data_IF_244012409383
#
_entry.id   IF_244012409383
#
_cell.length_a   1.000
_cell.length_b   1.000
_cell.length_c   1.000
_cell.angle_alpha   90.00
_cell.angle_beta   90.00
_cell.angle_gamma   90.00
#
_symmetry.space_group_name_H-M   'P 1'
#
loop_
_entity.id
_entity.type
_entity.pdbx_description
1 polymer ?
#
# COMPACT_ATOMS: atom_id res chain seq x y z
N UNK A 1 -2.07 -1.66 22.13
CA UNK A 1 -3.41 -1.05 21.13
C UNK A 1 -2.90 -1.36 19.76
N UNK A 2 -3.35 -2.23 19.19
CA UNK A 2 -3.48 -2.29 17.65
C UNK A 2 -3.33 -1.24 16.76
N UNK A 3 -2.51 -0.27 15.95
CA UNK A 3 -3.26 0.70 15.30
C UNK A 3 -3.61 0.26 14.54
N UNK A 4 -5.05 0.46 13.87
CA UNK A 4 -5.52 0.58 13.01
C UNK A 4 -5.46 1.31 11.53
N UNK A 5 -4.02 0.37 10.63
CA UNK A 5 -3.26 1.35 9.93
C UNK A 5 -4.03 1.76 8.37
N UNK A 6 -5.29 1.19 7.99
CA UNK A 6 -6.06 1.08 7.50
C UNK A 6 -7.36 2.27 7.73
N UNK A 7 -6.95 2.85 8.79
CA UNK A 7 -7.78 4.30 8.83
C UNK A 7 -7.20 5.50 8.76
N UNK A 8 -5.70 5.52 9.01
CA UNK A 8 -4.85 6.82 8.49
C UNK A 8 -4.82 7.30 7.39
N UNK A 9 -4.55 8.62 7.52
CA UNK A 9 -4.73 8.98 6.07
C UNK A 9 -3.52 9.03 5.18
N UNK A 10 -3.61 9.22 4.17
CA UNK A 10 -1.92 8.69 2.90
C UNK A 10 -0.96 9.96 3.60
N UNK A 11 -0.97 11.43 3.70
CA UNK A 11 -0.03 12.04 4.32
C UNK A 11 0.54 11.04 5.40
N UNK A 12 -0.32 10.83 7.06
CA UNK A 12 0.48 9.98 8.14
C UNK A 12 1.04 8.75 7.33
N UNK A 13 0.53 8.15 6.92
CA UNK A 13 0.99 6.81 6.52
C UNK A 13 2.38 6.93 5.92
N UNK A 14 2.78 7.87 4.62
CA UNK A 14 3.48 8.40 3.93
C UNK A 14 4.72 8.46 5.10
N UNK A 15 4.60 9.72 5.99
CA UNK A 15 5.07 10.04 7.03
C UNK A 15 6.26 8.92 8.01
N UNK A 16 5.08 8.16 8.39
CA UNK A 16 5.15 7.15 9.63
C UNK A 16 6.44 5.76 8.74
N UNK A 17 5.58 5.29 7.28
CA UNK A 17 6.60 4.79 6.09
C UNK A 17 8.26 5.22 6.40
N UNK A 18 8.12 6.61 5.67
CA UNK A 18 9.37 7.40 5.95
C UNK A 18 10.40 6.93 7.12
N UNK A 19 9.62 7.47 8.26
CA UNK A 19 9.96 7.45 9.63
C UNK A 19 10.38 5.87 9.75
N UNK A 20 10.18 5.31 9.12
CA UNK A 20 10.38 3.68 9.54
C UNK A 20 9.36 2.92 10.87
N UNK A 21 8.71 4.01 11.58
CA UNK A 21 8.07 3.73 12.32
C UNK A 21 7.12 2.38 11.93
N UNK A 22 6.34 2.12 10.87
CA UNK A 22 5.58 1.11 10.10
C UNK A 22 6.12 0.94 8.96
N UNK A 23 6.46 -0.46 8.12
CA UNK A 23 6.52 -0.51 7.05
C UNK A 23 5.79 -0.76 5.60
N UNK A 24 6.01 -0.36 4.92
CA UNK A 24 4.95 -0.75 3.56
C UNK A 24 3.96 -1.85 2.90
N UNK A 25 5.01 -2.64 3.51
CA UNK A 25 4.30 -4.36 3.93
C UNK A 25 3.58 -4.36 4.51
N UNK A 26 3.44 -4.12 5.92
CA UNK A 26 2.84 -4.18 6.64
C UNK A 26 1.38 -3.23 6.23
N UNK A 27 1.74 -2.35 5.89
CA UNK A 27 0.52 -1.25 5.41
C UNK A 27 -0.58 -1.81 4.44
N UNK A 28 0.38 -2.41 3.26
CA UNK A 28 -0.29 -3.26 1.92
C UNK A 28 -0.81 -4.37 2.79
N UNK A 29 -0.38 -4.93 3.10
CA UNK A 29 -1.28 -6.30 3.83
C UNK A 29 -2.31 -6.02 4.42
N UNK A 30 -2.46 -5.25 5.39
CA UNK A 30 -3.84 -4.67 6.04
C UNK A 30 -4.32 -4.30 5.30
N UNK A 31 -4.03 -3.78 4.10
CA UNK A 31 -5.44 -3.30 3.25
C UNK A 31 -5.74 -4.29 1.97
N UNK A 32 -4.93 -4.88 2.32
CA UNK A 32 -5.37 -6.73 1.00
C UNK A 32 -6.03 -7.83 2.29
N UNK A 33 -5.99 -7.63 3.68
CA UNK A 33 -6.33 -8.61 4.70
C UNK A 33 -8.16 -7.95 4.89
N UNK A 34 -8.42 -6.52 4.49
CA UNK A 34 -9.67 -5.41 4.74
C UNK A 34 -9.84 -5.67 3.02
N UNK A 35 -9.59 -6.07 1.75
CA UNK A 35 -9.97 -6.17 1.19
C UNK A 35 -10.91 -7.65 0.79
N UNK A 36 -9.96 -8.70 1.37
CA UNK A 36 -10.64 -9.92 1.28
C UNK A 36 -11.31 -10.27 2.50
N UNK A 37 -11.62 -9.72 3.75
CA UNK A 37 -12.63 -9.99 4.50
C UNK A 37 -13.78 -9.11 3.87
N UNK A 38 -14.30 -8.29 3.26
CA UNK A 38 -15.02 -7.15 2.64
C UNK A 38 -15.51 -6.64 1.12
N UNK A 39 -14.65 -7.42 0.36
CA UNK A 39 -14.83 -7.10 -0.95
C UNK A 39 -16.15 -8.23 -2.09
N UNK A 40 -16.30 -9.04 -1.34
CA UNK A 40 -17.84 -9.98 -1.73
C UNK A 40 -18.65 -9.13 -1.74
N UNK A 41 -18.77 -8.81 -0.02
CA UNK A 41 -20.02 -7.70 -0.19
C UNK A 41 -19.78 -6.80 -0.98
N UNK A 42 -19.23 -5.90 -1.25
CA UNK A 42 -19.21 -4.12 -1.34
C UNK A 42 -18.93 -4.58 -3.52
N UNK A 43 -18.18 -5.33 -4.05
CA UNK A 43 -17.41 -5.36 -5.24
C UNK A 43 -17.03 -4.19 -5.36
N UNK A 44 -16.40 -3.56 -4.96
CA UNK A 44 -15.63 -2.39 -5.22
C UNK A 44 -14.07 -2.73 -5.90
N UNK A 45 -13.43 -4.21 -6.15
CA UNK A 45 -12.26 -4.05 -6.66
C UNK A 45 -12.53 -5.13 -7.79
N UNK A 46 -12.29 -5.00 -9.08
CA UNK A 46 -12.06 -5.71 -10.53
C UNK A 46 -11.11 -6.21 -10.52
N UNK A 47 -10.20 -5.83 -10.41
CA UNK A 47 -8.32 -6.63 -9.93
C UNK A 47 -7.64 -6.51 -8.62
N UNK A 48 -7.14 -6.86 -8.43
CA UNK A 48 -6.02 -7.13 -7.34
C UNK A 48 -4.80 -7.85 -7.31
N UNK A 49 -3.62 -6.81 -7.55
CA UNK A 49 -2.59 -7.17 -7.92
C UNK A 49 -1.57 -7.16 -6.54
N UNK A 50 -2.05 -8.28 -5.44
CA UNK A 50 -1.77 -8.61 -4.65
C UNK A 50 -0.01 -8.52 -4.54
N UNK A 51 0.65 -9.82 -5.30
CA UNK A 51 1.76 -9.97 -5.10
C UNK A 51 2.82 -9.04 -5.91
N UNK A 52 2.07 -7.97 -6.56
CA UNK A 52 2.76 -6.90 -7.21
C UNK A 52 2.73 -5.99 -6.16
N UNK A 53 2.17 -5.72 -5.34
CA UNK A 53 2.10 -4.73 -4.82
C UNK A 53 2.68 -4.54 -3.84
N UNK A 54 2.28 -6.36 -2.82
CA UNK A 54 4.07 -6.87 -2.01
C UNK A 54 5.10 -6.59 -2.28
N UNK A 55 5.40 -7.02 -3.23
CA UNK A 55 6.72 -6.80 -4.51
C UNK A 55 7.14 -5.61 -3.97
N UNK A 56 6.30 -4.47 -4.34
CA UNK A 56 6.96 -2.98 -4.90
C UNK A 56 7.09 -2.39 -3.45
N UNK A 57 6.05 -3.13 -2.40
CA UNK A 57 6.08 -2.52 -0.88
C UNK A 57 7.45 -2.82 -0.57
N UNK A 58 7.80 -4.13 -0.62
CA UNK A 58 9.41 -4.66 0.03
C UNK A 58 10.69 -3.84 -0.36
N UNK A 59 10.19 -3.81 -1.71
CA UNK A 59 11.32 -2.49 -2.87
C UNK A 59 11.34 -1.19 -1.70
N UNK A 60 10.47 -0.58 -1.71
CA UNK A 60 10.52 0.60 -1.01
C UNK A 60 11.13 0.82 0.09
N UNK A 61 10.62 -0.08 1.22
CA UNK A 61 10.99 -0.96 2.56
C UNK A 61 12.57 -0.88 2.42
N UNK A 62 12.99 -1.84 1.26
CA UNK A 62 14.13 -1.82 1.56
C UNK A 62 15.30 -0.62 1.29
N UNK A 63 14.74 -0.06 0.41
CA UNK A 63 15.48 1.42 0.17
C UNK A 63 15.09 2.72 1.11
N UNK A 64 14.72 2.92 1.23
CA UNK A 64 14.19 3.62 3.30
C UNK A 64 15.48 2.57 4.43
N UNK A 65 15.57 1.66 4.08
CA UNK A 65 15.89 0.69 4.94
C UNK A 65 17.86 1.04 4.66
N UNK A 66 17.99 1.40 3.17
CA UNK A 66 19.77 1.53 2.99
C UNK A 66 19.87 3.12 3.00
N UNK A 67 19.13 3.76 2.97
CA UNK A 67 18.98 5.39 3.71
C UNK A 67 18.99 6.13 2.15
N UNK A 68 18.22 6.01 1.20
CA UNK A 68 17.82 6.12 0.69
C UNK A 68 16.64 7.49 0.40
N UNK A 69 16.76 8.18 -0.04
CA UNK A 69 15.89 9.04 -0.13
C UNK A 69 14.46 9.18 -0.48
N UNK A 70 13.32 9.05 -0.09
CA UNK A 70 11.84 8.60 -0.65
C UNK A 70 11.41 8.72 -1.65
N UNK A 71 11.51 8.55 -3.14
CA UNK A 71 11.14 8.83 -3.98
C UNK A 71 9.74 10.66 -4.08
N UNK A 72 9.26 9.91 -3.25
CA UNK A 72 7.83 11.27 -2.78
C UNK A 72 7.30 11.00 -1.64
N UNK A 73 6.91 11.46 -0.83
CA UNK A 73 5.85 11.53 0.53
C UNK A 73 5.23 10.75 0.53
N UNK A 74 4.69 9.59 -0.96
CA UNK A 74 3.44 8.58 -0.91
C UNK A 74 4.74 7.72 -0.96
N UNK A 75 5.70 7.08 -0.89
CA UNK A 75 6.80 6.16 -1.45
C UNK A 75 5.70 5.04 -0.02
N UNK A 76 5.71 3.76 -0.57
CA UNK A 76 5.16 2.76 -0.05
C UNK A 76 3.51 2.71 0.73
N UNK A 77 2.55 3.53 0.34
CA UNK A 77 1.60 3.98 0.51
C UNK A 77 0.48 3.36 -0.49
N UNK A 78 -0.34 2.45 -0.64
CA UNK A 78 -1.27 1.48 -1.22
C UNK A 78 -2.06 2.76 -2.09
N UNK A 79 -2.50 2.35 -3.09
CA UNK A 79 -3.03 3.30 -3.92
C UNK A 79 -3.83 1.99 -4.77
N UNK A 80 -5.80 2.07 -4.69
CA UNK A 80 -6.08 1.53 -5.62
C UNK A 80 -6.74 2.75 -7.39
N UNK A 81 -6.51 1.78 -8.42
CA UNK A 81 -6.87 2.38 -9.29
C UNK A 81 -8.20 2.68 -9.69
N UNK A 82 -9.33 3.31 -10.37
CA UNK A 82 -9.90 3.40 -11.18
C UNK A 82 -10.50 2.78 -12.35
N UNK A 83 -10.63 1.77 -12.62
CA UNK A 83 -10.57 0.88 -13.87
C UNK A 83 -11.19 1.87 -15.06
N UNK A 84 -10.58 2.78 -15.07
CA UNK A 84 -11.20 3.47 -16.50
C UNK A 84 -10.06 4.87 -17.16
N UNK A 85 -8.89 4.08 -16.51
CA UNK A 85 -7.21 4.56 -16.89
C UNK A 85 -6.46 2.98 -17.25
N UNK A 86 -5.69 3.38 -18.39
CA UNK A 86 -4.90 2.35 -18.88
C UNK A 86 -3.36 2.16 -17.65
N UNK A 87 -3.30 1.32 -17.56
CA UNK A 87 -2.12 0.92 -16.32
C UNK A 87 -1.59 -0.32 -17.04
N UNK A 88 -0.25 -0.12 -16.99
CA UNK A 88 0.84 -1.29 -17.50
C UNK A 88 0.75 -2.18 -16.91
N UNK A 89 0.78 -3.40 -17.87
CA UNK A 89 0.97 -5.37 -17.12
C UNK A 89 -0.43 -5.06 -15.90
N UNK A 90 -1.47 -4.52 -16.34
CA UNK A 90 -2.83 -4.76 -15.58
C UNK A 90 -3.82 -5.10 -17.01
N UNK A 91 -5.17 -5.82 -16.21
CA UNK A 91 -5.80 -6.17 -17.46
C UNK A 91 -6.76 -5.00 -17.83
#
# INVERSE_FOLDING_TARGET
>A
MSIDLIRLDAATLGAKIAAREVSSVEVTRACLDQIAATDESFHAFLHVAADQALGTAADVDASIAAGEKPASPLAGVPLALKDVFTATDMP
#
